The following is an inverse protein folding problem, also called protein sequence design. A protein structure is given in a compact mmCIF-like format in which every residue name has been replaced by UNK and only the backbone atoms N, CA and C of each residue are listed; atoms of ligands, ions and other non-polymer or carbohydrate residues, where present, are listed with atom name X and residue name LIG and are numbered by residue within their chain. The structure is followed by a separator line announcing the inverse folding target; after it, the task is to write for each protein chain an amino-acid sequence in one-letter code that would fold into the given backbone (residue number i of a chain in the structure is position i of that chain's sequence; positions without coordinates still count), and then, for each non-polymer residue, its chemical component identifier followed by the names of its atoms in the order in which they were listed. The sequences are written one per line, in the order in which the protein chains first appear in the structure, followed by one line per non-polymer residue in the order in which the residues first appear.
data_IF_002536448024
#
_entry.id   IF_002536448024
#
_cell.length_a   1.000
_cell.length_b   1.000
_cell.length_c   1.000
_cell.angle_alpha   90.00
_cell.angle_beta   90.00
_cell.angle_gamma   90.00
#
_symmetry.space_group_name_H-M   'P 1'
#
loop_
_entity.id
_entity.type
_entity.pdbx_description
1 polymer ?
#
# COMPACT_ATOMS: atom_id res chain seq x y z
N UNK A 1 4.73 12.42 24.03
CA UNK A 1 3.19 12.44 24.07
C UNK A 1 2.82 11.81 22.62
N UNK A 2 3.05 12.36 21.68
CA UNK A 2 2.58 11.56 20.39
C UNK A 2 4.20 10.14 20.38
N UNK A 3 4.91 10.10 20.38
CA UNK A 3 6.04 8.77 20.06
C UNK A 3 5.49 7.86 21.10
N UNK A 4 5.58 8.16 22.16
CA UNK A 4 4.44 7.02 23.13
C UNK A 4 3.09 6.71 22.63
N UNK A 5 2.35 7.69 22.11
CA UNK A 5 1.53 6.68 20.98
C UNK A 5 1.75 6.45 20.14
N UNK A 6 2.36 6.55 19.35
CA UNK A 6 2.75 5.89 18.20
C UNK A 6 3.41 4.34 18.34
N UNK A 7 4.28 4.26 19.57
CA UNK A 7 5.13 3.46 20.27
C UNK A 7 3.57 2.79 20.70
N UNK A 8 3.01 2.80 21.57
CA UNK A 8 1.71 2.43 22.05
C UNK A 8 0.62 1.67 21.22
N UNK A 9 0.87 3.02 19.77
CA UNK A 9 -0.06 2.58 19.32
C UNK A 9 0.65 1.20 18.10
N UNK A 10 1.68 1.28 17.72
CA UNK A 10 2.55 0.13 17.50
C UNK A 10 2.60 -1.47 17.98
N UNK A 11 3.11 -1.27 19.51
CA UNK A 11 2.88 -2.16 20.52
C UNK A 11 1.45 -3.24 20.80
N UNK A 12 0.50 -1.94 20.66
CA UNK A 12 -1.04 -2.19 20.64
C UNK A 12 -1.63 -2.72 19.72
N UNK A 13 -1.16 -2.40 18.37
CA UNK A 13 -1.07 -3.08 16.87
C UNK A 13 -0.56 -4.71 16.99
N UNK A 14 1.00 -4.53 17.37
CA UNK A 14 1.41 -6.00 17.51
C UNK A 14 1.04 -6.88 18.13
N UNK A 15 0.73 -6.16 19.70
CA UNK A 15 -0.07 -7.11 20.52
C UNK A 15 -1.54 -7.57 20.60
N UNK A 16 -1.98 -6.96 19.63
CA UNK A 16 -3.46 -6.78 19.21
C UNK A 16 -3.26 -8.25 17.90
N UNK A 17 -2.49 -7.73 17.13
CA UNK A 17 -2.20 -8.84 16.15
C UNK A 17 -1.87 -10.75 16.72
N UNK A 18 -0.79 -10.36 17.73
CA UNK A 18 -0.50 -11.52 18.47
C UNK A 18 -1.46 -12.26 18.69
N UNK A 19 -2.43 -11.68 19.40
CA UNK A 19 -3.87 -12.36 20.44
C UNK A 19 -4.66 -12.78 19.28
N UNK A 20 -5.39 -11.62 18.61
CA UNK A 20 -6.50 -11.85 17.54
C UNK A 20 -6.03 -13.03 16.64
N UNK A 21 -4.94 -13.16 15.85
CA UNK A 21 -4.89 -14.10 14.89
C UNK A 21 -3.82 -15.04 15.35
N UNK A 22 -3.45 -15.55 16.38
CA UNK A 22 -2.81 -16.45 17.42
C UNK A 22 -0.97 -16.67 16.89
N UNK A 23 -0.25 -16.20 17.26
CA UNK A 23 1.17 -16.89 16.81
C UNK A 23 1.40 -18.21 17.02
N UNK A 24 0.43 -18.58 17.66
CA UNK A 24 0.34 -20.56 17.17
C UNK A 24 -0.04 -20.70 15.83
N UNK A 25 -1.08 -19.73 15.40
CA UNK A 25 -1.39 -20.31 13.68
C UNK A 25 -0.47 -20.25 12.83
N UNK A 26 0.07 -19.09 12.85
CA UNK A 26 1.38 -18.37 12.01
C UNK A 26 2.22 -19.85 12.46
N UNK A 27 2.70 -19.82 13.71
CA UNK A 27 3.90 -20.98 13.55
C UNK A 27 3.71 -22.52 13.20
N UNK A 28 1.94 -22.75 13.61
CA UNK A 28 1.43 -24.22 12.86
C UNK A 28 1.45 -24.23 11.53
N UNK A 29 1.69 -23.03 10.32
CA UNK A 29 1.26 -22.61 9.32
C UNK A 29 2.88 -22.99 8.69
N UNK A 30 3.65 -22.45 9.68
CA UNK A 30 5.51 -22.62 9.44
C UNK A 30 5.70 -23.70 9.63
N UNK A 31 5.31 -24.64 10.59
CA UNK A 31 5.80 -25.94 10.68
C UNK A 31 5.26 -27.07 9.91
N UNK A 32 4.20 -26.61 8.91
CA UNK A 32 4.21 -27.09 8.22
C UNK A 32 4.59 -27.07 6.66
N UNK A 33 5.17 -25.89 5.97
CA UNK A 33 5.21 -25.38 5.37
C UNK A 33 6.94 -25.63 4.96
N UNK A 34 6.60 -25.56 3.66
CA UNK A 34 8.52 -25.50 3.14
C UNK A 34 9.44 -24.59 3.30
N UNK A 35 9.82 -24.66 4.03
CA UNK A 35 10.92 -23.39 4.70
C UNK A 35 11.84 -22.63 3.56
N UNK A 36 12.24 -23.63 2.34
CA UNK A 36 13.01 -22.80 1.14
C UNK A 36 12.12 -21.92 0.36
N UNK A 37 10.86 -22.37 0.26
CA UNK A 37 9.91 -21.79 -0.66
C UNK A 37 8.95 -20.49 0.02
N UNK A 38 9.13 -20.55 1.68
CA UNK A 38 8.94 -19.43 2.38
C UNK A 38 9.40 -18.30 2.35
N UNK A 39 11.26 -18.89 1.95
CA UNK A 39 11.71 -17.53 2.18
C UNK A 39 11.86 -16.99 0.49
N UNK A 40 11.65 -17.76 -0.50
CA UNK A 40 11.51 -16.94 -1.63
C UNK A 40 10.52 -15.99 -1.50
N UNK A 41 9.24 -16.38 -1.18
CA UNK A 41 8.05 -15.73 -0.95
C UNK A 41 8.38 -14.13 -0.22
N UNK A 42 9.17 -14.48 0.72
CA UNK A 42 9.79 -13.55 1.89
C UNK A 42 10.89 -12.75 1.03
N UNK A 43 11.90 -12.93 0.40
CA UNK A 43 12.73 -12.10 -0.62
C UNK A 43 11.89 -11.38 -2.13
N UNK A 44 10.61 -12.08 -2.40
CA UNK A 44 9.74 -11.86 -3.26
C UNK A 44 9.00 -10.17 -2.63
N UNK A 45 8.87 -10.30 -1.22
CA UNK A 45 8.28 -9.42 -0.52
C UNK A 45 9.15 -8.28 -0.38
N UNK A 46 10.39 -8.53 -0.39
CA UNK A 46 11.61 -7.28 0.49
C UNK A 46 12.03 -6.83 -1.52
N UNK A 47 11.89 -7.72 -2.55
CA UNK A 47 11.93 -6.84 -3.29
C UNK A 47 10.76 -5.99 -4.00
N UNK A 48 9.56 -6.82 -3.79
CA UNK A 48 8.74 -5.10 -3.57
C UNK A 48 8.78 -3.94 -3.09
N UNK A 49 8.87 -4.36 -1.57
CA UNK A 49 9.77 -2.83 -0.65
C UNK A 49 10.82 -2.13 -1.40
N UNK A 50 11.88 -2.57 -2.40
CA UNK A 50 12.72 -2.31 -3.20
C UNK A 50 12.03 -1.34 -4.14
N UNK A 51 10.75 -2.23 -5.01
CA UNK A 51 10.47 -1.36 -5.93
C UNK A 51 9.69 -0.62 -5.81
N UNK A 52 8.79 -0.21 -4.34
CA UNK A 52 8.07 1.08 -4.12
C UNK A 52 9.66 1.63 -3.85
N UNK A 53 10.66 2.11 -3.24
CA UNK A 53 11.77 2.62 -3.57
C UNK A 53 12.28 2.75 -4.62
N UNK A 54 12.14 1.87 -5.72
CA UNK A 54 12.53 2.59 -7.00
C UNK A 54 11.78 3.52 -7.53
N UNK A 55 10.40 3.13 -7.60
CA UNK A 55 9.20 4.14 -8.14
C UNK A 55 9.83 5.36 -7.44
N UNK A 56 9.58 5.76 -6.18
CA UNK A 56 9.51 6.75 -5.50
C UNK A 56 11.14 7.84 -5.91
N UNK A 57 12.91 6.94 -6.46
CA UNK A 57 13.64 7.49 -6.71
C UNK A 57 13.14 8.31 -8.19
N UNK A 58 12.34 7.00 -8.96
CA UNK A 58 12.29 7.81 -10.69
C UNK A 58 11.49 8.98 -10.75
N UNK A 59 10.34 9.09 -9.74
CA UNK A 59 9.37 10.13 -9.68
C UNK A 59 10.12 11.61 -9.00
N UNK A 60 11.04 11.35 -8.03
CA UNK A 60 11.41 12.51 -7.40
C UNK A 60 12.44 13.00 -7.79
N UNK A 61 13.40 12.21 -9.10
CA UNK A 61 14.52 12.55 -9.84
C UNK A 61 14.30 13.69 -10.56
N UNK A 62 13.56 14.10 -10.85
CA UNK A 62 13.20 15.71 -11.51
C UNK A 62 13.97 16.90 -10.88
N UNK A 63 13.21 16.70 -9.67
CA UNK A 63 13.43 17.75 -8.19
C UNK A 63 14.55 17.73 -7.23
N UNK A 64 14.90 16.09 -7.07
CA UNK A 64 15.77 15.66 -6.23
C UNK A 64 16.45 14.58 -6.35
N UNK A 65 17.62 14.12 -6.42
CA UNK A 65 18.23 12.64 -6.27
C UNK A 65 18.25 11.96 -5.16
N UNK A 66 17.38 11.42 -5.34
CA UNK A 66 17.04 10.57 -3.56
C UNK A 66 18.30 9.19 -3.44
N UNK A 67 18.63 8.69 -2.61
CA UNK A 67 19.63 7.83 -2.62
C UNK A 67 18.54 6.40 -2.52
N UNK A 68 19.10 5.09 -2.60
CA UNK A 68 17.99 3.91 -2.51
C UNK A 68 17.84 3.89 -1.38
N UNK A 69 18.78 4.15 -0.03
CA UNK A 69 18.13 3.95 1.25
C UNK A 69 17.39 5.22 1.89
N UNK A 70 17.31 6.41 1.46
CA UNK A 70 16.63 7.40 1.33
C UNK A 70 15.04 7.06 0.86
N UNK A 71 14.94 6.73 -0.19
CA UNK A 71 13.61 6.36 -1.04
C UNK A 71 12.84 5.15 -0.11
N UNK A 72 13.39 4.26 0.54
CA UNK A 72 13.08 2.51 1.00
C UNK A 72 12.91 2.77 1.92
N UNK A 73 13.65 3.75 3.53
CA UNK A 73 13.24 4.16 4.32
C UNK A 73 11.80 5.31 4.19
N UNK A 74 11.97 6.08 3.47
CA UNK A 74 10.60 7.18 3.21
C UNK A 74 9.83 6.38 3.07
N UNK A 75 9.66 5.17 2.03
CA UNK A 75 8.20 4.38 1.68
C UNK A 75 7.77 3.35 2.66
N UNK A 76 8.93 3.21 3.39
CA UNK A 76 8.91 2.05 4.51
C UNK A 76 8.02 3.01 5.68
N UNK A 77 8.44 3.59 6.30
CA UNK A 77 7.85 4.42 7.29
C UNK A 77 6.47 4.52 6.68
N UNK A 78 6.24 5.53 5.54
CA UNK A 78 4.68 6.01 4.76
C UNK A 78 4.69 4.63 4.82
N UNK A 79 4.14 2.89 4.82
CA UNK A 79 3.71 2.43 4.80
C UNK A 79 3.00 1.82 6.11
N UNK A 80 4.28 1.89 7.15
CA UNK A 80 3.90 1.58 8.19
C UNK A 80 3.04 2.92 8.85
N UNK A 81 3.17 3.89 8.75
CA UNK A 81 1.96 4.80 9.08
C UNK A 81 0.44 4.76 8.21
N UNK A 82 0.74 4.47 6.92
CA UNK A 82 -0.52 3.66 6.75
C UNK A 82 -1.46 2.87 6.80
N UNK A 83 -0.19 1.94 7.32
CA UNK A 83 -0.71 0.65 7.96
C UNK A 83 -1.70 1.04 9.43
N UNK A 84 -1.66 2.10 10.23
CA UNK A 84 -2.15 2.07 11.64
C UNK A 84 -3.40 3.32 10.54
N UNK A 85 -3.09 3.68 9.45
CA UNK A 85 -4.36 5.26 9.53
C UNK A 85 -6.00 4.44 9.40
N UNK A 86 -6.34 4.42 9.83
CA UNK A 86 -8.07 4.16 9.61
C UNK A 86 -8.52 4.58 8.05
N UNK A 87 -7.88 5.58 7.54
CA UNK A 87 -8.54 6.47 6.84
C UNK A 87 -7.47 5.39 5.26
N UNK A 88 -8.21 3.89 4.88
CA UNK A 88 -7.75 3.49 3.65
C UNK A 88 -6.11 3.79 3.21
N UNK A 89 -5.63 3.53 4.25
CA UNK A 89 -3.80 3.68 3.99
C UNK A 89 -3.17 5.10 4.06
N UNK A 90 -4.08 6.12 3.48
CA UNK A 90 -3.76 7.50 3.58
C UNK A 90 -3.26 8.32 4.52
N UNK A 91 -2.78 7.89 5.85
CA UNK A 91 -1.92 8.70 6.72
C UNK A 91 -0.34 8.84 6.54
N UNK A 92 -0.10 7.48 5.50
CA UNK A 92 1.20 7.27 5.26
C UNK A 92 1.90 8.74 4.31
N UNK A 93 0.70 9.11 3.21
CA UNK A 93 0.79 10.33 2.27
C UNK A 93 2.22 11.10 2.83
N UNK A 94 1.27 11.69 3.84
CA UNK A 94 1.88 12.90 4.20
C UNK A 94 3.24 13.24 5.09
N UNK A 95 3.37 11.79 5.57
CA UNK A 95 5.00 11.40 5.99
C UNK A 95 5.32 11.13 4.99
N UNK A 96 5.71 10.58 4.15
CA UNK A 96 6.61 10.77 2.50
C UNK A 96 7.48 12.36 2.59
N UNK A 97 5.91 12.68 2.32
CA UNK A 97 6.29 14.73 2.18
C UNK A 97 7.42 14.91 2.87
N UNK A 98 6.89 15.01 4.12
CA UNK A 98 7.75 15.08 5.18
C UNK A 98 9.24 15.03 5.09
N UNK A 99 9.46 13.45 5.20
CA UNK A 99 10.47 12.61 5.22
C UNK A 99 11.07 13.78 3.81
N UNK A 100 10.67 13.99 2.75
CA UNK A 100 11.89 14.50 1.35
C UNK A 100 11.97 15.76 1.22
N UNK A 101 11.26 16.75 2.42
CA UNK A 101 11.57 18.31 3.01
C UNK A 101 12.56 18.50 2.29
N UNK A 102 13.61 18.38 3.21
CA UNK A 102 15.06 18.93 3.53
C UNK A 102 15.73 18.69 1.83
N UNK A 103 15.18 18.04 0.94
CA UNK A 103 15.54 18.09 -0.75
C UNK A 103 14.53 18.57 -1.61
N UNK A 104 13.47 18.35 -1.23
CA UNK A 104 12.22 18.79 -1.96
C UNK A 104 11.21 19.64 -1.29
N UNK A 105 11.11 20.85 -2.05
CA UNK A 105 9.55 21.58 -1.15
C UNK A 105 8.85 20.68 -1.43
N UNK A 106 7.82 21.13 0.14
CA UNK A 106 6.41 20.23 -0.12
C UNK A 106 5.66 20.72 -0.98
N UNK A 107 5.48 21.29 -1.96
CA UNK A 107 4.12 21.38 -3.10
C UNK A 107 5.01 20.56 -4.29
N UNK A 108 6.57 20.65 -4.46
CA UNK A 108 6.46 19.26 -5.31
C UNK A 108 6.79 18.20 -4.65
N UNK A 109 6.89 17.84 -3.49
CA UNK A 109 6.84 17.05 -2.72
C UNK A 109 5.48 15.82 -2.64
N UNK A 110 4.45 16.57 -2.62
CA UNK A 110 3.04 16.24 -2.88
C UNK A 110 2.70 15.77 -4.44
N UNK A 111 3.17 16.83 -5.27
CA UNK A 111 3.15 16.04 -6.97
C UNK A 111 3.87 14.91 -6.83
N UNK A 112 5.42 14.75 -6.58
CA UNK A 112 5.50 13.27 -6.28
C UNK A 112 4.74 12.19 -6.00
N UNK A 113 4.36 12.43 -4.66
CA UNK A 113 3.42 11.72 -4.17
C UNK A 113 1.98 11.25 -4.77
N UNK A 114 1.58 12.59 -5.33
CA UNK A 114 0.25 12.53 -6.22
C UNK A 114 0.41 11.35 -7.67
N UNK A 115 1.78 11.59 -7.87
CA UNK A 115 1.53 10.58 -9.13
C UNK A 115 2.05 9.71 -8.93
N UNK A 116 2.51 8.87 -7.90
CA UNK A 116 2.91 7.46 -6.95
C UNK A 116 1.72 6.89 -6.95
N UNK A 117 0.72 7.71 -6.23
CA UNK A 117 -0.74 7.05 -6.42
C UNK A 117 -0.97 7.17 -7.65
N UNK A 118 -1.36 7.98 -8.10
CA UNK A 118 -1.30 7.75 -9.80
C UNK A 118 -1.47 6.64 -10.46
N UNK A 119 0.45 6.40 -10.20
CA UNK A 119 0.64 5.37 -10.70
C UNK A 119 0.17 4.24 -10.46
N UNK A 120 0.13 3.61 -9.15
CA UNK A 120 -0.59 2.75 -8.06
C UNK A 120 -2.27 2.47 -8.66
N UNK A 121 -2.41 3.51 -8.76
CA UNK A 121 -3.98 3.36 -8.54
C UNK A 121 -4.40 2.75 -10.33
N UNK A 122 -3.08 3.65 -11.51
CA UNK A 122 -3.67 3.26 -12.99
C UNK A 122 -3.49 1.64 -12.72
N UNK A 123 -2.07 1.25 -12.43
CA UNK A 123 -1.74 -0.46 -12.75
C UNK A 123 -2.76 -1.28 -12.29
N UNK A 124 -3.58 -0.45 -10.77
CA UNK A 124 -4.39 -1.57 -10.39
C UNK A 124 -5.35 -1.30 -11.36
N UNK A 125 -6.02 -0.71 -11.70
CA UNK A 125 -7.30 -0.86 -12.86
C UNK A 125 -6.61 -2.00 -14.07
N UNK A 126 -5.24 -1.66 -14.79
CA UNK A 126 -4.56 -2.43 -15.75
C UNK A 126 -4.63 -3.82 -15.13
N UNK A 127 -4.64 -4.39 -14.02
CA UNK A 127 -4.38 -5.51 -13.61
C UNK A 127 -5.64 -6.07 -13.14
N UNK A 128 -6.68 -5.06 -12.34
CA UNK A 128 -8.19 -5.84 -12.14
C UNK A 128 -8.80 -6.11 -13.58
N UNK A 129 -8.83 -5.41 -14.45
CA UNK A 129 -9.18 -5.23 -15.59
C UNK A 129 -9.28 -6.73 -16.17
N UNK A 130 -7.74 -6.83 -16.66
CA UNK A 130 -7.04 -8.09 -17.01
C UNK A 130 -6.92 -9.21 -16.32
N UNK A 131 -7.47 -8.85 -15.11
CA UNK A 131 -7.54 -9.96 -14.27
C UNK A 131 -9.42 -10.55 -14.08
N UNK A 132 -9.92 -9.66 -14.11
CA UNK A 132 -11.61 -9.16 -14.90
C UNK A 132 -11.96 -10.47 -15.80
N UNK A 133 -10.99 -9.61 -17.40
CA UNK A 133 -11.33 -10.32 -17.93
C UNK A 133 -10.85 -11.88 -18.22
N UNK A 134 -9.70 -12.12 -17.49
CA UNK A 134 -8.69 -14.10 -17.24
C UNK A 134 -9.95 -14.91 -16.66
N UNK A 135 -10.39 -14.06 -15.97
CA UNK A 135 -11.84 -14.70 -15.06
C UNK A 135 -13.10 -15.08 -15.50
N UNK A 136 -13.75 -14.00 -16.60
CA UNK A 136 -14.81 -13.93 -16.75
C UNK A 136 -15.69 -15.64 -17.20
N UNK A 137 -15.24 -16.70 -16.59
CA UNK A 137 -15.93 -17.95 -16.99
C UNK A 137 -16.16 -18.14 -15.38
N UNK A 138 -14.73 -18.02 -14.82
CA UNK A 138 -14.33 -18.49 -13.23
C UNK A 138 -14.75 -17.53 -12.06
N UNK A 139 -15.40 -16.19 -12.26
CA UNK A 139 -15.81 -15.35 -11.52
C UNK A 139 -17.15 -16.02 -10.69
N UNK A 140 -17.26 -15.87 -9.52
CA UNK A 140 -18.72 -16.16 -9.05
C UNK A 140 -19.64 -15.31 -8.92
N UNK A 141 -20.97 -15.92 -9.53
CA UNK A 141 -21.84 -14.92 -9.28
C UNK A 141 -22.13 -13.74 -8.76
N UNK A 142 -22.17 -13.96 -7.39
CA UNK A 142 -21.95 -13.50 -6.19
C UNK A 142 -20.52 -12.30 -6.36
N UNK A 143 -19.93 -12.55 -6.61
CA UNK A 143 -18.52 -11.64 -6.72
C UNK A 143 -18.77 -10.34 -7.82
N UNK A 144 -19.26 -11.15 -8.90
CA UNK A 144 -19.32 -10.16 -9.85
C UNK A 144 -19.64 -8.69 -9.43
N UNK A 145 -21.00 -8.47 -8.61
CA UNK A 145 -21.50 -6.90 -8.43
C UNK A 145 -20.53 -6.38 -7.37
N UNK A 146 -19.83 -6.82 -6.50
CA UNK A 146 -19.12 -6.19 -5.67
C UNK A 146 -17.51 -5.84 -6.55
N UNK A 147 -17.10 -6.39 -7.53
CA UNK A 147 -15.94 -6.06 -8.51
C UNK A 147 -16.56 -4.87 -8.95
N UNK A 148 -18.01 -4.88 -9.33
CA UNK A 148 -18.79 -3.78 -10.19
C UNK A 148 -18.38 -2.83 -9.40
N UNK A 149 -18.57 -2.45 -8.37
CA UNK A 149 -19.21 -2.07 -7.18
C UNK A 149 -18.10 -1.12 -7.00
N UNK A 150 -17.07 -1.71 -6.74
CA UNK A 150 -14.98 -1.72 -6.68
C UNK A 150 -14.49 -0.67 -7.15
N UNK A 151 -15.05 -1.00 -8.75
CA UNK A 151 -14.56 -0.38 -10.03
C UNK A 151 -15.13 0.74 -10.06
N UNK A 152 -16.24 0.72 -9.54
CA UNK A 152 -17.33 2.03 -10.29
C UNK A 152 -16.70 2.95 -9.01
N UNK A 153 -16.51 2.95 -7.80
CA UNK A 153 -16.54 3.64 -6.42
C UNK A 153 -15.21 3.92 -6.90
N UNK A 154 -14.12 3.38 -6.93
CA UNK A 154 -12.86 3.51 -7.06
C UNK A 154 -12.71 4.48 -8.23
N UNK A 155 -13.02 4.09 -9.57
CA UNK A 155 -13.08 4.95 -10.84
C UNK A 155 -13.35 6.47 -10.00
N UNK A 156 -15.10 6.58 -9.81
CA UNK A 156 -15.51 7.65 -8.92
C UNK A 156 -14.02 8.24 -8.16
N UNK A 157 -13.85 8.16 -7.01
CA UNK A 157 -12.64 8.41 -6.16
C UNK A 157 -11.35 9.01 -7.12
N UNK A 158 -10.83 8.52 -8.29
CA UNK A 158 -9.78 8.64 -8.73
C UNK A 158 -9.97 9.87 -9.99
N UNK A 159 -11.24 9.78 -10.50
CA UNK A 159 -12.02 11.27 -11.78
C UNK A 159 -11.75 12.44 -10.69
N UNK A 160 -12.68 12.23 -9.05
CA UNK A 160 -12.08 13.29 -8.62
C UNK A 160 -10.96 13.68 -7.93
N UNK A 161 -10.05 12.60 -7.71
CA UNK A 161 -8.57 13.18 -7.33
C UNK A 161 -7.68 13.64 -8.77
N UNK A 162 -8.27 13.05 -9.65
CA UNK A 162 -7.80 13.71 -10.94
C UNK A 162 -8.53 15.11 -10.86
N UNK A 163 -9.46 15.18 -11.08
CA UNK A 163 -9.91 16.64 -10.65
C UNK A 163 -9.46 17.72 -10.29
N UNK A 164 -9.30 17.42 -8.87
CA UNK A 164 -8.16 18.15 -7.30
C UNK A 164 -7.14 18.41 -8.22
N UNK A 165 -6.65 17.22 -8.73
CA UNK A 165 -5.21 17.28 -9.29
C UNK A 165 -4.79 18.43 -10.45
N UNK A 166 -5.83 18.94 -11.27
CA UNK A 166 -5.72 19.18 -12.44
C UNK A 166 -6.74 20.16 -12.84
N UNK A 167 -7.60 20.79 -11.97
CA UNK A 167 -8.07 21.65 -11.59
C UNK A 167 -8.03 22.80 -10.69
N UNK A 168 -7.62 23.67 -10.51
CA UNK A 168 -6.76 25.03 -9.85
C UNK A 168 -8.01 25.50 -8.89
N UNK A 169 -9.41 25.22 -9.26
CA UNK A 169 -10.43 26.03 -7.95
C UNK A 169 -10.93 24.83 -7.49
N UNK A 170 -10.66 23.62 -7.27
CA UNK A 170 -10.88 22.51 -6.72
C UNK A 170 -9.72 22.11 -5.81
N UNK A 171 -8.33 22.49 -6.62
CA UNK A 171 -7.15 22.30 -5.28
C UNK A 171 -7.42 23.13 -4.74
N UNK A 172 -7.75 24.53 -4.93
CA UNK A 172 -7.71 26.34 -3.68
C UNK A 172 -8.94 25.46 -2.83
N UNK A 173 -10.07 24.97 -3.13
CA UNK A 173 -10.56 24.28 -2.51
C UNK A 173 -10.47 23.53 -1.46
N UNK A 174 -9.99 22.47 -1.80
CA UNK A 174 -9.12 21.25 -1.00
C UNK A 174 -7.70 21.78 -0.05
N UNK A 175 -6.96 22.27 -1.10
CA UNK A 175 -5.97 23.25 0.02
C UNK A 175 -6.65 24.08 1.29
N UNK A 176 -7.93 24.86 0.96
CA UNK A 176 -8.21 25.68 1.70
C UNK A 176 -8.86 25.16 2.99
N UNK A 177 -9.68 23.80 2.86
CA UNK A 177 -10.47 23.05 3.60
C UNK A 177 -9.03 22.44 4.52
N UNK A 178 -8.04 22.04 3.95
CA UNK A 178 -7.11 21.24 5.26
C UNK A 178 -6.34 21.83 5.68
N UNK A 179 -6.04 23.60 4.99
CA UNK A 179 -5.22 24.51 5.98
C UNK A 179 -5.69 24.69 7.21
N UNK A 180 -7.29 24.55 7.37
CA UNK A 180 -7.72 24.94 8.58
C UNK A 180 -7.14 23.87 9.51
N UNK A 181 -6.93 22.75 9.23
CA UNK A 181 -6.17 22.20 10.13
C UNK A 181 -4.83 22.02 10.89
N UNK A 182 -4.63 22.60 12.24
CA UNK A 182 -3.64 22.88 12.69
C UNK A 182 -2.11 21.92 12.35
N UNK A 183 -2.09 20.88 11.87
CA UNK A 183 -1.22 20.28 11.69
C UNK A 183 -0.46 20.40 10.13
N UNK A 184 -1.58 20.60 9.19
CA UNK A 184 -1.12 21.29 7.91
C UNK A 184 -0.56 22.58 7.73
N UNK A 185 -0.22 23.40 8.54
CA UNK A 185 0.16 24.96 8.37
C UNK A 185 1.35 25.42 7.01
N UNK A 186 1.69 24.11 6.69
CA UNK A 186 2.49 24.51 5.51
C UNK A 186 1.52 24.92 3.91
N UNK A 187 -0.03 24.34 4.43
CA UNK A 187 -0.20 24.88 3.06
C UNK A 187 -1.15 26.10 3.17
N UNK A 188 -1.12 26.96 3.87
CA UNK A 188 -1.41 28.33 3.92
C UNK A 188 -0.41 29.46 3.36
N UNK A 189 0.37 29.13 2.44
CA UNK A 189 1.08 29.42 2.13
C UNK A 189 0.57 30.25 0.18
N UNK A 190 0.47 31.25 0.01
CA UNK A 190 -0.38 31.62 -1.06
C UNK A 190 -0.86 31.28 -2.13
N UNK A 191 0.82 30.46 -2.41
CA UNK A 191 0.86 29.34 -4.00
C UNK A 191 1.05 28.41 -3.84
N UNK A 192 0.79 27.75 -2.49
CA UNK A 192 1.05 26.22 -2.66
C UNK A 192 0.26 25.52 -4.11
N UNK A 193 -1.26 25.67 -3.85
CA UNK A 193 -2.24 25.03 -4.79
C UNK A 193 -1.10 25.21 -6.25
N UNK A 194 -1.09 26.76 -7.06
CA UNK A 194 -0.51 26.72 -8.01
C UNK A 194 0.95 25.97 -8.44
N UNK A 195 1.71 26.00 -7.42
CA UNK A 195 2.95 25.39 -7.52
C UNK A 195 3.16 24.17 -7.75
N UNK A 196 2.22 23.26 -6.84
CA UNK A 196 1.56 22.17 -6.75
C UNK A 196 1.04 21.28 -8.15
N UNK A 197 -0.26 22.49 -8.57
CA UNK A 197 -0.77 22.26 -10.06
C UNK A 197 1.00 21.89 -11.22
N UNK A 198 1.46 22.86 -11.06
CA UNK A 198 2.71 23.41 -11.94
C UNK A 198 3.42 21.80 -12.11
N UNK A 199 3.64 21.59 -10.66
CA UNK A 199 4.78 20.71 -10.65
C UNK A 199 4.20 19.20 -10.93
N UNK A 200 2.66 18.95 -10.44
CA UNK A 200 2.14 17.71 -11.22
C UNK A 200 2.07 17.54 -11.97
N UNK A 201 1.42 18.76 -13.09
CA UNK A 201 1.50 19.03 -14.38
C UNK A 201 2.84 18.22 -15.42
N UNK A 202 3.55 18.83 -14.71
CA UNK A 202 4.96 18.73 -15.25
C UNK A 202 5.21 17.26 -14.82
N UNK A 203 5.46 16.59 -14.19
CA UNK A 203 5.44 15.00 -13.73
C UNK A 203 4.37 13.96 -14.41
N UNK A 204 3.38 14.42 -14.84
CA UNK A 204 2.23 13.66 -15.33
C UNK A 204 2.05 13.72 -16.80
N UNK A 205 2.70 14.78 -16.96
CA UNK A 205 3.32 14.89 -18.98
C UNK A 205 4.08 14.15 -18.90
N UNK A 206 5.29 13.89 -18.04
CA UNK A 206 6.29 13.41 -18.69
C UNK A 206 5.93 12.07 -18.95
N UNK A 207 6.07 11.92 -19.93
CA UNK A 207 5.26 9.89 -20.56
C UNK A 207 7.30 9.35 -20.53
N UNK A 208 7.74 9.64 -20.03
CA UNK A 208 9.30 9.06 -19.83
C UNK A 208 8.93 8.40 -18.06
N UNK A 209 8.80 9.35 -17.49
CA UNK A 209 8.30 9.38 -15.76
C UNK A 209 7.35 8.53 -15.70
N UNK A 210 6.25 8.90 -15.94
CA UNK A 210 4.89 7.96 -16.27
C UNK A 210 4.96 6.27 -16.68
N UNK A 211 6.07 6.39 -17.97
CA UNK A 211 5.92 4.94 -18.47
C UNK A 211 6.61 3.95 -17.69
N UNK A 212 8.15 5.00 -17.01
CA UNK A 212 8.95 3.89 -16.39
C UNK A 212 8.31 3.40 -14.92
N UNK A 213 7.39 4.72 -14.23
CA UNK A 213 6.33 4.32 -13.04
C UNK A 213 5.47 3.23 -12.85
N UNK A 214 4.55 3.24 -14.26
CA UNK A 214 3.68 2.41 -14.79
C UNK A 214 4.11 1.31 -14.74
N UNK A 215 5.05 1.09 -15.83
CA UNK A 215 6.21 -0.33 -15.60
C UNK A 215 6.46 -1.08 -14.30
N UNK A 216 6.83 -0.39 -13.11
CA UNK A 216 7.42 -0.76 -11.81
C UNK A 216 6.41 -0.87 -11.38
N UNK A 217 4.95 -0.14 -11.06
CA UNK A 217 3.88 -0.77 -10.73
C UNK A 217 3.22 -1.88 -10.92
N UNK A 218 3.06 -1.90 -12.10
CA UNK A 218 2.85 -3.03 -13.08
C UNK A 218 2.98 -4.67 -12.60
N UNK A 219 4.96 -4.06 -12.74
CA UNK A 219 5.76 -5.47 -12.55
C UNK A 219 5.83 -5.32 -10.69
N UNK A 220 5.23 -4.94 -9.95
CA UNK A 220 4.97 -4.95 -8.33
C UNK A 220 3.65 -5.99 -8.19
N UNK A 221 2.91 -5.83 -9.29
CA UNK A 221 1.34 -6.74 -9.33
C UNK A 221 1.87 -8.06 -9.76
N UNK A 222 2.44 -8.67 -10.21
CA UNK A 222 2.63 -10.22 -10.99
C UNK A 222 3.66 -10.53 -9.61
N UNK A 223 4.58 -9.62 -9.03
CA UNK A 223 5.45 -10.24 -8.00
C UNK A 223 4.47 -10.27 -6.87
N UNK A 224 3.01 -9.50 -6.45
CA UNK A 224 1.66 -9.85 -5.28
C UNK A 224 1.53 -11.10 -5.99
N UNK A 225 0.92 -11.73 -6.91
CA UNK A 225 0.83 -12.79 -7.79
C UNK A 225 1.91 -14.22 -7.01
N UNK A 226 2.79 -13.57 -7.65
CA UNK A 226 4.12 -14.93 -7.55
C UNK A 226 4.09 -15.13 -5.80
N UNK A 227 4.19 -14.18 -4.64
CA UNK A 227 4.21 -14.17 -3.54
C UNK A 227 2.68 -15.20 -3.31
N UNK A 228 1.99 -14.74 -3.59
CA UNK A 228 0.70 -15.97 -3.45
C UNK A 228 0.64 -16.91 -3.58
N UNK A 229 0.93 -17.56 -4.72
CA UNK A 229 1.30 -18.54 -5.38
C UNK A 229 2.38 -19.13 -4.26
N UNK A 230 3.64 -18.71 -4.31
CA UNK A 230 4.75 -19.48 -3.46
C UNK A 230 3.97 -19.27 -2.07
N UNK A 231 3.15 -18.96 -1.41
CA UNK A 231 2.73 -19.37 -0.11
C UNK A 231 1.60 -20.53 -0.26
N UNK A 232 0.71 -21.18 -1.39
CA UNK A 232 0.38 -21.55 -1.44
C UNK A 232 1.54 -23.26 -1.88
N UNK A 233 2.16 -23.20 -2.52
CA UNK A 233 3.18 -24.03 -3.02
C UNK A 233 4.13 -24.41 -1.65
N UNK A 234 3.85 -23.44 -0.56
CA UNK A 234 5.16 -24.00 0.38
C UNK A 234 4.54 -24.78 1.14
N UNK A 235 2.77 -24.24 1.36
CA UNK A 235 2.07 -25.99 1.73
C UNK A 235 1.58 -26.96 1.06
N UNK A 236 2.52 -27.10 0.17
CA UNK A 236 2.29 -28.21 -0.72
C UNK A 236 1.00 -28.29 -1.62
N UNK A 237 0.54 -27.11 -1.81
CA UNK A 237 -0.51 -27.04 -2.88
C UNK A 237 -0.10 -26.19 -4.09
N UNK A 238 -0.43 -27.49 -4.96
CA UNK A 238 -0.09 -26.59 -7.01
C UNK A 238 -1.48 -26.51 -6.79
N UNK A 239 -1.87 -24.91 -6.99
CA UNK A 239 -3.22 -24.16 -7.62
C UNK A 239 -2.70 -23.69 -9.02
N UNK A 240 -3.64 -23.42 -9.88
CA UNK A 240 -3.45 -22.96 -11.11
C UNK A 240 -3.62 -21.60 -10.72
N UNK A 241 -3.15 -20.75 -12.03
CA UNK A 241 -3.02 -19.46 -11.84
C UNK A 241 -4.17 -18.51 -11.52
N UNK A 242 -5.39 -18.94 -12.01
CA UNK A 242 -6.37 -18.68 -11.79
C UNK A 242 -7.15 -18.20 -10.64
N UNK A 243 -6.97 -19.40 -9.35
CA UNK A 243 -6.66 -19.35 -8.00
C UNK A 243 -5.96 -18.26 -7.26
N UNK A 244 -5.03 -17.70 -7.97
CA UNK A 244 -4.01 -16.76 -7.20
C UNK A 244 -4.69 -15.42 -7.74
N UNK A 245 -5.20 -15.46 -9.15
CA UNK A 245 -5.40 -14.27 -9.18
C UNK A 245 -7.01 -13.90 -8.86
N UNK A 246 -7.94 -14.83 -8.45
CA UNK A 246 -9.32 -15.18 -8.07
C UNK A 246 -9.01 -14.46 -6.71
N UNK A 247 -8.11 -14.76 -6.03
CA UNK A 247 -7.45 -14.29 -4.31
C UNK A 247 -7.19 -13.34 -4.28
N UNK A 248 -6.43 -12.59 -5.09
CA UNK A 248 -6.19 -11.00 -5.25
C UNK A 248 -7.39 -10.32 -5.47
N UNK A 249 -8.04 -11.19 -6.11
CA UNK A 249 -9.44 -9.68 -6.60
C UNK A 249 -10.39 -9.93 -5.21
N UNK A 250 -10.70 -10.98 -4.76
CA UNK A 250 -10.85 -11.35 -3.71
C UNK A 250 -10.58 -9.80 -2.28
N UNK A 251 -9.22 -9.68 -2.20
CA UNK A 251 -8.23 -9.32 -1.08
C UNK A 251 -8.88 -7.31 -1.71
N UNK A 252 -8.87 -7.89 -2.60
CA UNK A 252 -8.61 -6.12 -3.21
C UNK A 252 -10.08 -5.50 -3.18
N UNK A 253 -11.14 -6.30 -3.40
CA UNK A 253 -12.85 -5.93 -3.24
C UNK A 253 -12.79 -5.81 -1.35
N UNK A 254 -12.64 -6.61 -0.75
CA UNK A 254 -12.65 -6.64 0.56
C UNK A 254 -11.77 -5.12 1.49
N UNK A 255 -10.32 -5.14 0.78
CA UNK A 255 -9.61 -4.22 1.80
C UNK A 255 -10.09 -2.96 1.36
N UNK A 256 -10.95 -2.45 0.24
CA UNK A 256 -11.49 -0.97 0.24
C UNK A 256 -12.53 -0.99 0.98
N UNK A 257 -13.00 -2.24 1.84
CA UNK A 257 -13.84 -1.62 2.75
C UNK A 257 -13.69 -0.83 4.35
N UNK A 258 -13.71 0.65 4.18
CA UNK A 258 -12.52 1.63 4.85
C UNK A 258 -12.78 1.14 6.24
N UNK A 259 -13.54 0.44 7.10
CA UNK A 259 -14.21 0.58 8.89
C UNK A 259 -12.92 -0.41 9.29
N UNK A 260 -12.67 -1.22 8.60
CA UNK A 260 -11.13 -1.58 9.65
C UNK A 260 -9.73 -1.46 8.96
N UNK A 261 -8.78 -1.42 9.97
CA UNK A 261 -7.58 -0.83 9.70
C UNK A 261 -6.81 -2.37 8.92
N UNK A 262 -6.18 -1.59 7.71
CA UNK A 262 -5.58 -3.09 7.29
C UNK A 262 -6.69 -4.40 6.53
N UNK A 263 -7.77 -4.34 7.23
CA UNK A 263 -8.79 -5.20 6.45
C UNK A 263 -8.98 -5.99 7.26
N UNK A 264 -8.17 -6.29 8.39
CA UNK A 264 -8.17 -7.13 9.68
C UNK A 264 -9.25 -7.99 9.89
N UNK A 265 -9.50 -9.26 9.87
CA UNK A 265 -10.77 -9.79 10.13
C UNK A 265 -11.30 -10.24 8.40
N UNK A 266 -11.72 -8.88 8.21
CA UNK A 266 -12.87 -9.30 7.08
C UNK A 266 -12.09 -9.71 5.65
N UNK A 267 -10.75 -9.89 5.49
CA UNK A 267 -10.06 -9.87 4.21
C UNK A 267 -9.44 -10.91 4.34
N UNK A 268 -9.15 -11.51 5.65
CA UNK A 268 -8.44 -12.85 6.00
C UNK A 268 -9.56 -13.54 6.05
N UNK A 269 -11.08 -13.39 6.76
CA UNK A 269 -12.28 -14.08 6.68
C UNK A 269 -12.30 -14.70 5.11
N UNK A 270 -12.79 -13.75 4.21
CA UNK A 270 -13.30 -13.65 3.13
C UNK A 270 -12.03 -14.54 1.83
N UNK A 271 -11.07 -14.19 2.08
CA UNK A 271 -9.95 -15.35 1.39
C UNK A 271 -10.08 -16.55 1.89
N UNK A 272 -10.04 -16.98 3.05
CA UNK A 272 -9.94 -17.82 3.32
C UNK A 272 -11.37 -18.92 3.23
N UNK A 273 -12.55 -18.12 2.86
CA UNK A 273 -13.69 -18.86 2.34
C UNK A 273 -13.86 -18.64 0.91
N UNK A 274 -12.62 -17.53 0.38
CA UNK A 274 -12.87 -18.17 -1.09
C UNK A 274 -12.37 -19.91 -1.26
N UNK A 275 -11.05 -19.46 -0.70
CA UNK A 275 -10.33 -21.02 -1.07
C UNK A 275 -10.59 -21.96 -0.72
N UNK A 276 -11.63 -22.30 0.38
CA UNK A 276 -12.57 -22.97 0.66
C UNK A 276 -13.43 -23.48 -0.22
N UNK A 277 -14.01 -22.67 -1.14
CA UNK A 277 -14.93 -22.94 -1.95
C UNK A 277 -14.29 -23.12 -3.21
N UNK A 278 -13.02 -23.10 -3.46
CA UNK A 278 -11.99 -23.30 -4.39
C UNK A 278 -11.76 -25.10 -4.23
N UNK A 279 -11.81 -25.69 -2.90
CA UNK A 279 -11.73 -26.87 -2.67
C UNK A 279 -10.72 -27.43 -1.58
N UNK A 280 -9.87 -26.13 -1.30
CA UNK A 280 -8.86 -25.93 -0.18
C UNK A 280 -9.47 -26.43 1.25
N UNK A 281 -9.06 -27.27 1.93
CA UNK A 281 -9.50 -27.67 3.50
C UNK A 281 -9.21 -26.18 4.30
N UNK A 282 -10.63 -26.12 5.37
CA UNK A 282 -9.79 -25.00 5.82
C UNK A 282 -8.60 -24.42 6.72
N UNK A 283 -7.91 -25.67 7.01
CA UNK A 283 -6.93 -25.74 7.63
C UNK A 283 -5.75 -25.22 6.92
N UNK A 284 -5.40 -25.73 5.46
CA UNK A 284 -4.59 -25.29 4.56
C UNK A 284 -4.90 -23.94 4.14
N UNK A 285 -6.45 -23.45 3.84
CA UNK A 285 -6.72 -22.13 3.20
C UNK A 285 -6.14 -20.62 4.67
N UNK A 286 -6.88 -21.52 5.64
CA UNK A 286 -6.15 -20.58 7.16
C UNK A 286 -4.79 -20.50 6.74
N UNK A 287 -4.04 -21.46 7.26
CA UNK A 287 -2.69 -21.46 7.27
C UNK A 287 -2.29 -20.74 5.97
N UNK A 288 -2.59 -20.66 5.09
CA UNK A 288 -2.02 -20.10 3.43
C UNK A 288 -1.84 -18.11 3.85
N UNK A 289 -3.28 -17.97 4.58
CA UNK A 289 -3.54 -16.49 4.09
C UNK A 289 -3.04 -15.86 5.41
N UNK A 290 -2.98 -16.60 6.24
CA UNK A 290 -1.70 -16.25 7.37
C UNK A 290 -0.76 -15.93 7.17
N UNK A 291 -0.35 -16.64 6.91
CA UNK A 291 1.44 -16.80 6.16
C UNK A 291 1.59 -15.37 4.89
N UNK A 292 0.38 -15.35 4.46
CA UNK A 292 0.92 -14.79 3.19
C UNK A 292 0.77 -13.23 4.00
N UNK A 293 -0.63 -12.81 4.65
CA UNK A 293 -0.50 -12.26 5.57
C UNK A 293 0.83 -11.50 6.23
N UNK A 294 1.29 -12.32 7.43
CA UNK A 294 2.46 -12.37 8.17
C UNK A 294 3.53 -11.43 7.13
N UNK A 295 3.78 -12.22 6.00
CA UNK A 295 4.87 -11.81 4.89
C UNK A 295 4.84 -10.49 4.47
N UNK A 296 3.15 -9.95 3.98
CA UNK A 296 2.90 -9.13 3.11
C UNK A 296 2.51 -7.79 4.24
N UNK A 297 2.06 -7.70 5.20
CA UNK A 297 1.76 -6.89 5.87
C UNK A 297 2.54 -7.00 7.67
N UNK A 298 2.22 -7.68 8.15
CA UNK A 298 3.17 -7.85 9.39
C UNK A 298 4.43 -8.06 9.39
N UNK A 299 5.21 -8.35 8.96
CA UNK A 299 6.98 -7.89 8.47
C UNK A 299 6.85 -6.54 7.71
N UNK A 300 6.50 -6.43 7.14
CA UNK A 300 6.04 -4.68 6.96
C UNK A 300 6.01 -3.61 7.81
N UNK A 301 5.04 -3.93 8.49
CA UNK A 301 4.67 -3.24 9.55
C UNK A 301 6.07 -2.94 10.77
N UNK A 302 6.19 -4.14 11.09
CA UNK A 302 7.52 -4.26 11.96
C UNK A 302 8.95 -3.71 11.47
N UNK A 303 9.10 -4.07 10.11
CA UNK A 303 10.38 -3.62 9.65
C UNK A 303 9.89 -2.20 9.27
N UNK A 304 9.09 -1.50 9.33
CA UNK A 304 8.94 0.27 9.14
C UNK A 304 8.89 0.65 10.53
N UNK A 305 8.22 0.01 11.75
CA UNK A 305 8.47 0.20 12.90
C UNK A 305 9.69 0.25 13.20
N UNK A 306 10.46 -0.59 13.14
CA UNK A 306 12.18 -0.38 13.08
C UNK A 306 13.02 0.40 12.39
N UNK A 307 12.55 0.66 11.48
CA UNK A 307 12.78 2.09 10.51
C UNK A 307 13.10 3.57 11.19
N UNK A 308 11.23 3.94 11.88
CA UNK A 308 11.34 4.82 13.17
C UNK A 308 12.03 4.73 13.97
N UNK A 309 12.32 3.74 14.68
CA UNK A 309 12.63 3.75 15.98
C UNK A 309 14.66 3.81 16.02
N UNK A 310 15.08 3.11 14.70
CA UNK A 310 16.28 2.85 14.88
C UNK A 310 17.17 4.10 14.27
N UNK A 311 16.55 4.99 13.55
CA UNK A 311 16.95 5.76 12.99
C UNK A 311 16.74 7.01 13.30
N UNK A 312 17.94 7.79 14.33
CA UNK A 312 17.43 9.00 15.17
C UNK A 312 16.81 9.84 14.51
N UNK A 313 17.95 10.43 12.88
CA UNK A 313 17.69 11.32 11.89
C UNK A 313 15.94 11.18 11.60
N UNK A 314 15.22 10.54 11.59
CA UNK A 314 13.79 9.99 11.06
C UNK A 314 12.78 10.52 12.31
N UNK A 315 13.04 9.82 13.42
CA UNK A 315 12.90 9.86 15.10
C UNK A 315 13.23 11.46 15.34
N UNK A 316 14.32 11.84 15.42
CA UNK A 316 14.68 13.48 15.90
C UNK A 316 13.89 14.31 14.45
N UNK A 317 13.29 14.33 13.07
CA UNK A 317 12.65 14.83 12.50
C UNK A 317 11.41 15.08 12.87
N UNK A 318 11.04 13.63 12.98
CA UNK A 318 9.09 13.13 13.75
C UNK A 318 8.82 14.18 14.95
N UNK A 319 10.04 13.98 15.53
CA UNK A 319 9.74 14.46 16.93
C UNK A 319 9.82 16.51 17.13
N UNK A 320 10.26 16.81 15.66
CA UNK A 320 10.79 18.42 15.91
C UNK A 320 9.48 19.58 15.37
N UNK A 321 8.27 18.59 15.18
CA UNK A 321 6.73 19.03 14.57
C UNK A 321 5.95 18.89 15.85
N UNK A 322 5.91 18.41 17.13
CA UNK A 322 5.48 18.35 17.87
C UNK A 322 5.39 19.54 19.31
N UNK A 323 6.67 20.39 19.07
CA UNK A 323 6.46 21.54 19.72
C UNK A 323 5.60 22.43 18.92
#
# INVERSE_FOLDING_TARGET
MLEAALLVLGIAMIIFIAEFFGLQQILAALAGANFGIVAIAVSIQALLLAFTALRLMVISRKYARLGFLEAFNTSLVGMFVGFLSPLARLGGEPVKIYMMKDKITPEKGSAVIAVDVLAEVISLYIVVIASVFFLYKDIPGELSPAVLVFLAVSAFLTLVFIKVCTNREWLDSVVGAVSKIPKFGVLKERDYAARFYGSFHELSSDKKTMFSVLGISISMKFLEFARMWLVLLALGQVVSFKVVVLIWVVFLVLSAVPWLPGGLGLVEGGMILALIQLGLTQHIAGSAIILDRFISYWLVVVAGFAAVWFNPKITYRFLRRLK
#
